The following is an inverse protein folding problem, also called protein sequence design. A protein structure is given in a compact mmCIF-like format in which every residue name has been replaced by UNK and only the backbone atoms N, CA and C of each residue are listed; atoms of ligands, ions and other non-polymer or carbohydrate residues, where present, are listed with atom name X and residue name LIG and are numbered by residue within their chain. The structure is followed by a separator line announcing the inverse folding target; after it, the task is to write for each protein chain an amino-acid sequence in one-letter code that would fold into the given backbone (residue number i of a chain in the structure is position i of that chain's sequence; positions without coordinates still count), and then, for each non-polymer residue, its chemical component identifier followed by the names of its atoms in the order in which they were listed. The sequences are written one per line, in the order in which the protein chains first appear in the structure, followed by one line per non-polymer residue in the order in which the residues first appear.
data_IF_311192193923
#
_entry.id   IF_311192193923
#
_cell.length_a   1.000
_cell.length_b   1.000
_cell.length_c   1.000
_cell.angle_alpha   90.00
_cell.angle_beta   90.00
_cell.angle_gamma   90.00
#
_symmetry.space_group_name_H-M   'P 1'
#
loop_
_entity.id
_entity.type
_entity.pdbx_description
1 polymer ?
#
# COMPACT_ATOMS: atom_id res chain seq x y z
N UNK A 1 19.77 9.91 1.84
CA UNK A 1 19.19 8.85 2.92
C UNK A 1 17.14 9.34 2.60
N UNK A 2 16.46 8.66 2.09
CA UNK A 2 15.15 8.94 2.04
C UNK A 2 14.51 9.16 3.63
N UNK A 3 13.86 10.23 3.50
CA UNK A 3 12.93 10.37 4.68
C UNK A 3 11.92 9.87 5.09
N UNK A 4 10.95 9.48 6.08
CA UNK A 4 9.92 9.13 6.03
C UNK A 4 9.09 10.52 5.96
N UNK A 5 8.14 10.26 5.20
CA UNK A 5 7.03 11.36 4.41
C UNK A 5 5.12 10.67 5.19
N UNK A 6 5.07 11.46 6.16
CA UNK A 6 4.22 11.84 6.77
C UNK A 6 2.69 12.47 6.26
N UNK A 7 1.84 11.45 5.82
CA UNK A 7 0.98 11.86 4.29
C UNK A 7 -0.57 12.24 4.93
N UNK A 8 -0.54 12.57 6.43
CA UNK A 8 -1.70 12.41 6.80
C UNK A 8 -2.45 13.68 6.92
N UNK A 9 -0.98 15.14 7.12
CA UNK A 9 -1.72 16.38 6.87
C UNK A 9 -2.10 16.54 5.20
N UNK A 10 -1.68 16.07 4.32
CA UNK A 10 -2.10 16.66 3.24
C UNK A 10 -3.87 15.75 2.55
N UNK A 11 -4.18 14.45 3.65
CA UNK A 11 -5.63 14.25 3.59
C UNK A 11 -6.66 14.97 4.62
N UNK A 12 -6.02 15.93 5.14
CA UNK A 12 -7.07 16.50 6.23
C UNK A 12 -8.24 16.84 6.45
N UNK A 13 -8.94 17.74 5.05
CA UNK A 13 -9.97 17.45 4.44
C UNK A 13 -10.36 16.85 3.50
N UNK A 14 -10.06 15.21 3.60
CA UNK A 14 -10.57 13.91 2.46
C UNK A 14 -10.57 12.77 3.83
N UNK A 15 -10.65 13.18 5.01
CA UNK A 15 -10.54 11.96 6.24
C UNK A 15 -11.79 10.86 5.92
N UNK A 16 -13.18 11.73 5.82
CA UNK A 16 -14.33 11.00 5.61
C UNK A 16 -14.41 10.06 4.73
N UNK A 17 -13.49 10.70 3.28
CA UNK A 17 -13.78 9.29 2.18
C UNK A 17 -12.78 7.77 2.36
N UNK A 18 -12.35 7.82 4.01
CA UNK A 18 -12.03 6.73 4.65
C UNK A 18 -12.61 6.22 5.63
N UNK A 19 -12.73 4.89 5.27
CA UNK A 19 -14.21 4.56 6.41
C UNK A 19 -13.66 2.94 7.06
N UNK A 20 -12.94 2.22 6.20
CA UNK A 20 -12.81 0.78 6.62
C UNK A 20 -12.03 0.56 7.95
N UNK A 21 -11.96 -0.86 8.16
CA UNK A 21 -11.80 -1.04 9.70
C UNK A 21 -10.35 -1.67 9.32
N UNK A 22 -9.67 -1.48 10.24
CA UNK A 22 -8.21 -2.02 10.39
C UNK A 22 -8.43 -3.68 10.15
N UNK A 23 -9.13 -3.81 10.84
CA UNK A 23 -9.21 -5.73 11.04
C UNK A 23 -10.14 -6.10 9.90
N UNK A 24 -10.65 -5.56 8.57
CA UNK A 24 -10.38 -5.87 7.58
C UNK A 24 -9.86 -5.74 6.27
N UNK A 25 -8.47 -5.16 6.45
CA UNK A 25 -7.86 -5.12 5.85
C UNK A 25 -7.42 -5.95 4.59
N UNK A 26 -6.68 -6.00 3.76
CA UNK A 26 -6.31 -7.08 3.33
C UNK A 26 -4.86 -7.35 3.38
N UNK A 27 -4.38 -9.05 3.60
CA UNK A 27 -2.85 -8.92 3.73
C UNK A 27 -2.35 -8.65 3.02
N UNK A 28 -2.44 -8.58 1.58
CA UNK A 28 -1.90 -7.64 0.99
C UNK A 28 -1.00 -6.41 0.86
N UNK A 29 -2.02 -5.63 1.98
CA UNK A 29 -1.35 -4.37 1.87
C UNK A 29 0.28 -4.37 2.57
N UNK A 30 0.78 -3.33 1.77
CA UNK A 30 2.39 -3.12 2.39
C UNK A 30 2.10 -1.87 3.66
N UNK A 31 2.88 -2.17 4.74
CA UNK A 31 3.09 -1.45 5.97
C UNK A 31 2.99 0.01 5.89
N UNK A 32 2.40 0.79 6.20
CA UNK A 32 2.38 2.15 6.35
C UNK A 32 0.38 2.16 6.62
N UNK A 33 0.68 3.91 6.72
CA UNK A 33 -0.62 4.83 6.84
C UNK A 33 -2.14 3.90 6.43
N UNK A 34 -1.77 4.12 4.88
CA UNK A 34 -2.70 3.69 4.28
C UNK A 34 -3.14 2.32 3.75
N UNK A 35 -3.95 1.60 3.58
CA UNK A 35 -4.41 0.46 3.11
C UNK A 35 -5.78 0.33 2.66
N UNK A 36 -6.17 -1.01 2.15
CA UNK A 36 -7.37 -1.10 1.66
C UNK A 36 -8.08 -2.54 2.23
N UNK A 37 -9.45 -2.58 2.33
CA UNK A 37 -10.15 -3.81 3.00
C UNK A 37 -11.17 -4.33 1.90
N UNK A 38 -12.07 -4.17 2.11
CA UNK A 38 -13.16 -4.97 1.19
C UNK A 38 -14.14 -3.60 0.75
N UNK A 39 -13.43 -2.66 -0.87
CA UNK A 39 -13.66 -2.08 -1.66
C UNK A 39 -14.48 -2.60 -2.62
N UNK A 40 -15.23 -1.87 -3.46
CA UNK A 40 -16.13 -2.40 -4.29
C UNK A 40 -16.50 -1.00 -5.28
N UNK A 41 -15.22 -0.44 -6.17
CA UNK A 41 -15.16 0.83 -6.78
C UNK A 41 -15.24 0.15 -8.40
N UNK A 42 -15.68 -1.08 -8.91
CA UNK A 42 -15.60 -1.07 -10.00
C UNK A 42 -14.17 -1.44 -10.48
N UNK A 43 -12.83 -1.29 -9.19
CA UNK A 43 -11.70 -1.62 -10.15
C UNK A 43 -11.24 0.26 -10.57
N UNK A 44 -11.86 1.20 -9.95
CA UNK A 44 -11.47 2.24 -10.29
C UNK A 44 -10.43 3.33 -9.77
N UNK A 45 -10.20 2.84 -8.47
CA UNK A 45 -8.55 3.40 -7.54
C UNK A 45 -7.49 3.13 -8.39
N UNK A 46 -7.22 2.16 -8.84
CA UNK A 46 -6.01 2.66 -9.63
C UNK A 46 -5.94 3.43 -11.02
N UNK A 47 -7.01 3.86 -11.37
CA UNK A 47 -6.96 4.70 -12.93
C UNK A 47 -6.87 6.30 -11.78
N UNK A 48 -6.69 6.78 -10.64
CA UNK A 48 -6.20 7.74 -10.03
C UNK A 48 -4.93 7.59 -9.24
N UNK A 49 -4.95 6.12 -8.62
CA UNK A 49 -3.15 5.60 -8.27
C UNK A 49 -2.95 4.67 -8.68
N UNK A 50 -2.35 4.86 -9.94
CA UNK A 50 -1.54 3.36 -10.98
C UNK A 50 -0.55 2.76 -10.39
N UNK A 51 0.13 4.14 -9.04
CA UNK A 51 1.75 3.63 -8.73
C UNK A 51 1.45 2.91 -7.09
N UNK A 52 0.48 3.23 -6.53
CA UNK A 52 -0.03 2.74 -4.98
C UNK A 52 -0.96 1.47 -4.98
N UNK A 53 -1.97 1.57 -5.77
CA UNK A 53 -2.86 0.28 -5.78
C UNK A 53 -3.28 -0.75 -6.34
N UNK A 54 -3.25 -1.50 -6.20
CA UNK A 54 -3.68 -3.67 -7.10
C UNK A 54 -5.07 -3.68 -6.46
N UNK A 55 -5.36 -5.11 -7.64
CA UNK A 55 -6.18 -5.76 -6.83
C UNK A 55 -6.27 -6.52 -6.57
N UNK A 56 -6.44 -7.33 -5.64
CA UNK A 56 -6.64 -9.03 -5.10
C UNK A 56 -7.35 -9.41 -3.96
N UNK A 57 -7.17 -10.35 -3.34
CA UNK A 57 -7.91 -10.99 -2.42
C UNK A 57 -8.87 -12.17 -3.13
N UNK A 58 -10.12 -12.44 -2.34
CA UNK A 58 -10.91 -13.40 -2.78
C UNK A 58 -12.40 -12.54 -4.02
N UNK A 59 -12.25 -11.24 -3.71
CA UNK A 59 -13.03 -10.36 -4.27
C UNK A 59 -12.74 -9.50 -5.67
N UNK A 60 -10.95 -9.55 -5.81
CA UNK A 60 -10.97 -8.52 -6.34
C UNK A 60 -10.68 -7.05 -6.00
N UNK A 61 -10.92 -6.63 -4.92
CA UNK A 61 -10.33 -5.64 -4.00
C UNK A 61 -9.15 -4.93 -3.88
N UNK A 62 -9.18 -3.58 -3.74
CA UNK A 62 -8.03 -2.69 -4.40
C UNK A 62 -7.63 -2.77 -2.68
N UNK A 63 -5.99 -2.92 -2.68
CA UNK A 63 -5.23 -3.19 -1.45
C UNK A 63 -3.79 -2.05 -2.15
N UNK A 64 -2.88 -1.16 -1.19
CA UNK A 64 -1.78 -0.23 -0.80
C UNK A 64 -0.94 -1.53 -1.25
N UNK A 65 -0.19 -1.61 -2.28
CA UNK A 65 1.19 -2.07 -2.41
C UNK A 65 2.45 -0.94 -2.47
N UNK A 66 1.89 0.21 -2.33
CA UNK A 66 3.21 1.34 -2.16
C UNK A 66 2.64 2.23 -1.45
N UNK A 67 3.07 2.57 -0.04
CA UNK A 67 2.99 4.06 0.36
C UNK A 67 2.83 5.37 -0.64
N UNK A 68 2.43 6.41 -0.32
CA UNK A 68 2.60 7.59 -0.72
C UNK A 68 4.13 8.56 -0.27
N UNK A 69 4.65 9.10 -0.76
CA UNK A 69 5.83 9.98 -0.47
C UNK A 69 5.72 11.42 -1.37
N UNK A 70 4.88 12.16 -0.81
CA UNK A 70 4.60 13.38 -1.28
C UNK A 70 2.40 13.63 -1.59
N UNK A 71 2.60 14.19 -1.43
CA UNK A 71 1.37 15.28 -1.06
C UNK A 71 0.37 15.25 -2.38
N UNK A 72 0.96 15.29 -3.28
CA UNK A 72 0.48 14.81 -5.10
C UNK A 72 -0.07 13.37 -5.22
N UNK A 73 1.02 12.08 -4.57
CA UNK A 73 1.04 11.09 -4.49
C UNK A 73 -0.25 10.88 -3.63
N UNK A 74 -0.06 11.19 -2.32
CA UNK A 74 -1.14 10.80 -1.56
C UNK A 74 -2.47 11.47 -1.82
N UNK A 75 -2.62 12.62 -2.86
CA UNK A 75 -4.12 13.03 -3.20
C UNK A 75 -3.99 12.32 -4.12
N UNK A 76 -3.72 11.75 -5.03
CA UNK A 76 -4.27 10.54 -5.58
C UNK A 76 -4.75 9.22 -5.07
N UNK A 77 -4.29 8.92 -4.02
CA UNK A 77 -4.77 8.17 -3.34
C UNK A 77 -6.48 8.49 -2.14
N UNK A 78 -6.14 9.74 -2.50
CA UNK A 78 -7.19 10.06 -1.49
C UNK A 78 -8.67 10.14 -2.43
N UNK A 79 -8.36 10.29 -4.18
CA UNK A 79 -9.25 10.05 -5.17
C UNK A 79 -9.26 8.81 -5.10
N UNK A 80 -8.68 7.97 -5.12
CA UNK A 80 -8.78 6.64 -5.24
C UNK A 80 -9.84 6.09 -4.18
N UNK A 81 -10.28 6.42 -2.88
CA UNK A 81 -10.52 6.11 -1.72
C UNK A 81 -11.93 6.77 -1.64
N UNK A 82 -12.02 8.33 -2.68
CA UNK A 82 -13.65 9.10 -2.62
C UNK A 82 -14.09 8.28 -4.17
N UNK A 83 -13.62 7.77 -4.99
CA UNK A 83 -13.95 6.88 -5.76
C UNK A 83 -14.91 5.46 -5.50
N UNK A 84 -14.28 5.03 -4.18
CA UNK A 84 -14.91 3.80 -3.28
C UNK A 84 -16.34 4.10 -2.71
N UNK A 85 -17.68 3.97 -2.93
CA UNK A 85 -18.63 4.16 -2.71
C UNK A 85 -18.69 3.16 -0.83
N UNK A 86 -18.28 2.23 -0.86
CA UNK A 86 -18.05 1.38 -0.07
C UNK A 86 -17.17 2.07 1.41
N UNK A 87 -16.36 2.89 0.68
CA UNK A 87 -15.38 3.49 2.22
C UNK A 87 -14.54 2.53 2.56
N UNK A 88 -14.26 1.53 1.86
CA UNK A 88 -12.93 0.05 1.79
C UNK A 88 -11.63 0.62 1.99
N UNK A 89 -11.15 2.26 1.81
CA UNK A 89 -10.23 2.47 2.18
C UNK A 89 -9.89 3.18 3.73
N UNK A 90 -8.83 2.67 4.72
CA UNK A 90 -8.14 3.02 5.76
C UNK A 90 -6.87 4.44 5.86
N UNK A 91 -6.83 4.87 6.52
CA UNK A 91 -5.46 5.78 6.90
C UNK A 91 -4.72 5.59 8.22
N UNK A 92 -5.63 5.07 9.27
CA UNK A 92 -5.09 4.73 10.32
C UNK A 92 -3.54 3.80 10.93
N UNK A 93 -3.19 3.49 9.64
CA UNK A 93 -2.58 2.18 10.09
C UNK A 93 -0.77 2.65 10.72
N UNK A 94 -0.37 3.75 10.76
CA UNK A 94 0.81 4.37 11.57
C UNK A 94 0.30 4.09 12.90
N UNK A 95 -0.86 4.49 13.30
CA UNK A 95 -1.46 4.04 14.69
C UNK A 95 -1.47 2.49 14.94
N UNK A 96 -1.60 1.46 14.28
CA UNK A 96 -2.33 0.03 14.07
C UNK A 96 -0.67 -0.35 14.00
N UNK A 97 0.01 -0.49 12.93
CA UNK A 97 1.32 -1.08 12.75
C UNK A 97 2.23 -1.07 13.71
N UNK A 98 2.38 -2.53 14.66
CA UNK A 98 3.70 -2.33 15.49
C UNK A 98 4.96 -2.76 14.59
N UNK A 99 6.05 -2.32 15.23
CA UNK A 99 6.99 -2.86 14.77
C UNK A 99 7.56 -4.34 14.91
N UNK A 100 6.78 -4.90 15.39
CA UNK A 100 6.67 -6.22 15.69
C UNK A 100 5.78 -7.12 13.98
N UNK A 101 4.67 -6.54 14.06
CA UNK A 101 3.56 -6.70 13.00
C UNK A 101 4.38 -6.16 11.52
N UNK A 102 4.90 -5.51 11.52
CA UNK A 102 5.78 -4.97 10.02
C UNK A 102 6.86 -6.15 9.86
N UNK A 103 7.78 -6.62 10.71
CA UNK A 103 8.73 -7.73 10.98
C UNK A 103 7.93 -9.29 10.70
N UNK A 104 7.24 -9.17 11.22
CA UNK A 104 6.16 -10.19 10.63
C UNK A 104 5.50 -10.84 9.40
N UNK A 105 4.55 -9.39 8.86
CA UNK A 105 4.64 -9.42 7.61
C UNK A 105 5.90 -9.17 6.72
N UNK A 106 6.87 -8.50 6.65
CA UNK A 106 8.16 -8.87 5.92
C UNK A 106 8.52 -10.31 6.04
N UNK A 107 8.59 -10.93 6.90
CA UNK A 107 8.84 -12.28 6.41
C UNK A 107 7.93 -13.26 6.14
N UNK A 108 6.63 -13.24 5.83
CA UNK A 108 5.76 -13.60 5.26
C UNK A 108 5.25 -13.07 3.87
N UNK A 109 6.26 -12.18 3.50
CA UNK A 109 6.05 -11.69 2.20
C UNK A 109 6.29 -12.77 0.87
N UNK A 110 6.84 -13.70 1.26
CA UNK A 110 6.84 -14.90 0.00
C UNK A 110 5.81 -15.57 -0.22
N UNK A 111 4.57 -15.31 0.61
CA UNK A 111 3.36 -15.41 0.00
C UNK A 111 2.54 -14.30 -0.45
N UNK A 112 2.94 -13.16 -0.49
CA UNK A 112 2.84 -11.82 -1.69
C UNK A 112 3.40 -12.40 -2.63
N UNK A 113 4.52 -12.55 -3.07
CA UNK A 113 5.06 -12.68 -4.06
C UNK A 113 4.78 -14.25 -4.39
N UNK A 114 4.46 -15.53 -4.37
CA UNK A 114 3.92 -16.50 -4.79
C UNK A 114 2.23 -15.79 -4.88
N UNK A 115 1.39 -15.12 -4.27
CA UNK A 115 0.05 -14.90 -4.70
C UNK A 115 0.16 -14.13 -6.00
N UNK A 116 1.18 -13.11 -6.09
CA UNK A 116 1.66 -12.62 -7.58
C UNK A 116 1.92 -13.19 -8.78
N UNK A 117 2.79 -14.03 -8.61
CA UNK A 117 3.18 -15.16 -9.62
C UNK A 117 2.36 -16.10 -10.21
N UNK A 118 1.53 -16.71 -9.22
CA UNK A 118 0.83 -17.86 -9.31
C UNK A 118 -0.47 -17.30 -10.42
N UNK A 119 -0.33 -16.06 -10.31
CA UNK A 119 -2.06 -15.06 -11.33
C UNK A 119 -1.13 -14.34 -12.22
N UNK A 120 -0.29 -14.64 -13.00
CA UNK A 120 0.37 -13.83 -13.79
C UNK A 120 -0.30 -14.21 -15.26
N UNK A 121 -0.74 -15.09 -15.77
CA UNK A 121 -1.63 -14.94 -16.78
C UNK A 121 -2.69 -14.39 -16.82
N UNK A 122 -3.48 -14.62 -15.78
CA UNK A 122 -4.94 -13.95 -15.25
C UNK A 122 -4.56 -12.07 -15.63
N UNK A 123 -3.38 -11.85 -14.84
CA UNK A 123 -3.34 -10.11 -15.24
C UNK A 123 -2.93 -9.59 -16.31
N UNK A 124 -2.24 -10.62 -17.36
CA UNK A 124 -1.74 -9.99 -18.34
C UNK A 124 -3.59 -10.43 -19.69
N UNK A 125 -4.13 -11.44 -19.23
CA UNK A 125 -5.27 -11.01 -19.95
C UNK A 125 -6.35 -10.51 -19.26
N UNK A 126 -6.39 -10.03 -18.13
CA UNK A 126 -7.22 -8.88 -17.71
C UNK A 126 -6.66 -7.81 -18.47
N UNK A 127 -5.36 -7.36 -18.52
CA UNK A 127 -4.67 -6.07 -19.18
C UNK A 127 -4.93 -6.41 -20.56
N UNK A 128 -5.10 -7.18 -21.61
CA UNK A 128 -5.76 -7.35 -22.56
C UNK A 128 -7.13 -6.66 -22.82
N UNK A 129 -7.84 -7.19 -21.95
CA UNK A 129 -9.30 -6.75 -22.00
C UNK A 129 -9.47 -5.09 -21.38
N UNK A 130 -8.50 -4.91 -20.26
CA UNK A 130 -9.22 -3.60 -19.49
C UNK A 130 -8.20 -2.49 -19.82
N UNK A 131 -6.74 -2.68 -20.35
CA UNK A 131 -5.60 -1.97 -20.83
C UNK A 131 -5.21 -0.82 -19.54
N UNK A 132 -5.32 -1.60 -18.25
CA UNK A 132 -5.28 -0.36 -17.19
C UNK A 132 -3.36 -0.76 -16.76
N UNK A 133 -3.12 -1.89 -17.43
CA UNK A 133 -1.55 -1.82 -17.10
C UNK A 133 -1.41 -2.75 -15.59
N UNK A 134 -2.58 -3.35 -15.48
CA UNK A 134 -1.87 -3.91 -14.02
C UNK A 134 -0.87 -5.08 -14.02
N UNK A 135 -0.92 -5.90 -15.05
CA UNK A 135 0.27 -6.64 -15.19
C UNK A 135 1.63 -6.48 -14.96
N UNK A 136 2.13 -4.95 -15.95
CA UNK A 136 2.83 -4.31 -15.34
C UNK A 136 3.07 -3.87 -14.45
N UNK A 137 2.51 -3.41 -12.93
CA UNK A 137 1.89 -3.17 -11.84
C UNK A 137 2.38 -4.07 -11.36
N UNK A 138 1.90 -5.63 -11.29
CA UNK A 138 2.24 -6.67 -10.25
C UNK A 138 3.46 -6.61 -10.45
N UNK A 139 4.33 -6.89 -11.60
CA UNK A 139 5.80 -7.31 -12.42
C UNK A 139 6.41 -6.13 -11.37
N UNK A 140 6.26 -4.85 -10.97
CA UNK A 140 6.57 -3.34 -10.32
C UNK A 140 6.80 -3.81 -9.11
N UNK A 141 5.43 -4.19 -8.45
CA UNK A 141 5.38 -4.98 -7.14
C UNK A 141 6.13 -5.71 -6.77
N UNK A 142 6.64 -7.16 -7.68
CA UNK A 142 7.60 -8.51 -7.07
C UNK A 142 8.89 -7.17 -6.97
N UNK A 143 9.50 -6.48 -8.16
CA UNK A 143 10.30 -6.44 -8.21
C UNK A 143 10.80 -5.15 -6.71
N UNK A 144 9.88 -4.30 -6.83
CA UNK A 144 9.87 -3.83 -5.02
C UNK A 144 9.85 -4.65 -4.02
N UNK A 145 9.26 -5.83 -3.78
CA UNK A 145 9.73 -6.85 -2.64
C UNK A 145 11.11 -7.39 -2.77
N UNK A 146 11.54 -7.55 -3.76
CA UNK A 146 12.69 -7.57 -3.69
C UNK A 146 14.01 -6.97 -3.40
N UNK A 147 14.02 -5.79 -3.98
CA UNK A 147 14.47 -4.68 -3.58
C UNK A 147 14.42 -3.78 -3.31
N UNK A 148 13.87 -3.00 -3.05
CA UNK A 148 13.25 -1.18 -2.71
C UNK A 148 12.48 -1.57 -1.25
N UNK A 149 11.43 -2.66 -0.99
CA UNK A 149 10.71 -2.03 0.10
C UNK A 149 11.52 -2.56 1.28
N UNK A 150 12.42 -3.22 1.81
CA UNK A 150 13.05 -3.61 2.93
C UNK A 150 13.37 -1.99 3.55
N UNK A 151 14.41 -1.53 2.63
CA UNK A 151 14.82 -0.21 2.96
C UNK A 151 13.43 0.61 3.51
N UNK A 152 12.18 0.75 2.80
CA UNK A 152 11.56 1.52 3.37
C UNK A 152 10.88 0.87 4.30
N UNK A 153 10.43 -0.22 4.37
CA UNK A 153 10.07 -1.02 5.69
C UNK A 153 10.93 -0.19 6.70
N UNK A 154 12.20 -0.51 7.03
CA UNK A 154 13.29 -0.07 7.86
C UNK A 154 13.40 1.61 8.51
N UNK A 155 13.02 2.49 6.92
CA UNK A 155 12.83 3.80 7.47
C UNK A 155 11.24 3.73 7.97
N UNK A 156 10.63 2.84 7.70
CA UNK A 156 9.03 2.85 8.37
C UNK A 156 9.15 2.32 10.10
N UNK A 157 10.06 1.60 10.09
CA UNK A 157 10.34 0.71 11.65
C UNK A 157 10.63 1.82 12.59
N UNK A 158 11.61 2.46 12.17
CA UNK A 158 12.58 3.64 12.83
C UNK A 158 11.57 5.21 12.86
N UNK A 159 10.82 5.02 11.94
CA UNK A 159 9.14 6.31 12.54
C UNK A 159 8.44 5.65 13.32
N UNK A 160 8.08 4.63 13.43
CA UNK A 160 7.77 3.64 14.84
C UNK A 160 7.66 3.53 15.63
N UNK A 161 9.06 3.48 16.20
CA UNK A 161 9.46 3.66 17.42
C UNK A 161 10.14 5.27 17.94
N UNK A 162 10.37 5.89 16.96
CA UNK A 162 10.91 7.00 16.91
C UNK A 162 10.23 8.44 17.01
N UNK A 163 8.96 8.65 16.23
CA UNK A 163 7.95 9.05 16.07
C UNK A 163 8.47 10.42 15.19
N UNK A 164 9.78 10.20 14.22
CA UNK A 164 10.72 11.19 13.44
C UNK A 164 11.47 10.77 12.37
N UNK A 165 11.46 11.42 10.96
CA UNK A 165 12.36 10.73 10.29
C UNK A 165 13.95 10.57 11.09
N UNK A 166 14.61 9.06 10.62
CA UNK A 166 15.79 9.22 10.38
C UNK A 166 16.65 10.26 9.84
N UNK A 167 17.82 10.29 10.01
CA UNK A 167 19.03 11.39 9.51
C UNK A 167 20.28 10.35 9.25
N UNK A 168 21.03 10.77 8.33
CA UNK A 168 22.26 10.21 7.97
C UNK A 168 23.06 9.90 8.90
N UNK A 169 23.15 10.07 10.47
CA UNK A 169 24.03 9.17 11.35
C UNK A 169 22.65 8.33 12.28
N UNK A 170 21.23 7.97 12.02
CA UNK A 170 20.84 6.64 12.72
C UNK A 170 21.17 5.96 11.99
N UNK A 171 21.35 4.84 12.88
CA UNK A 171 20.96 3.16 12.62
C UNK A 171 19.56 2.84 12.50
N UNK A 172 19.11 1.84 10.94
CA UNK A 172 17.82 1.89 11.16
C UNK A 172 18.04 0.65 11.40
N UNK A 173 16.39 0.16 12.47
CA UNK A 173 15.99 -0.93 12.43
C UNK A 173 16.38 -2.09 11.51
N UNK A 174 16.55 -3.43 11.90
CA UNK A 174 16.69 -4.57 11.42
C UNK A 174 15.21 -5.05 11.23
N UNK A 175 14.75 -5.93 9.51
CA UNK A 175 13.87 -6.37 9.44
C UNK A 175 13.46 -7.69 10.08
#
# INVERSE_FOLDING_TARGET
MTRYFDPLPAIEEHRDVFGCKWEDRLWLNVPGPFYGADTDNCWTGRLSAPDHVLYGGAHLSEYVYRQPRSAAATARLAEAADADPFRGYGYDGDDRWTTGTVREWWRDRARVTTYLADRREEWEEWDVREGQGVAAAVRRFAAYLAEGLATDLRIYLYWLEERRSPTVLDRLPEL
#
